data_IF_094612224361
#
_entry.id   IF_094612224361
#
_cell.length_a   1.000
_cell.length_b   1.000
_cell.length_c   1.000
_cell.angle_alpha   90.00
_cell.angle_beta   90.00
_cell.angle_gamma   90.00
#
_symmetry.space_group_name_H-M   'P 1'
#
loop_
_entity.id
_entity.type
_entity.pdbx_description
1 polymer ?
#
# COMPACT_ATOMS: atom_id res chain seq x y z
N UNK A 1 -27.10 14.31 -3.27
CA UNK A 1 -26.71 14.72 -4.40
C UNK A 1 -25.55 16.05 -4.81
N UNK A 2 -25.17 16.79 -4.01
CA UNK A 2 -23.87 17.71 -3.85
C UNK A 2 -22.82 16.73 -4.05
N UNK A 3 -22.46 16.00 -2.96
CA UNK A 3 -21.36 15.59 -2.62
C UNK A 3 -21.39 13.94 -3.26
N UNK A 4 -21.85 13.79 -4.30
CA UNK A 4 -21.74 12.86 -5.42
C UNK A 4 -21.20 13.57 -6.64
N UNK A 5 -21.63 14.73 -6.49
CA UNK A 5 -20.86 16.24 -8.07
C UNK A 5 -19.49 16.23 -7.43
N UNK A 6 -19.07 16.26 -6.56
CA UNK A 6 -17.98 16.22 -5.89
C UNK A 6 -16.99 15.11 -5.56
N UNK A 7 -17.52 14.32 -5.73
CA UNK A 7 -16.65 12.30 -5.96
C UNK A 7 -16.57 12.29 -7.30
N UNK A 8 -17.67 12.99 -8.04
CA UNK A 8 -17.67 12.44 -9.84
C UNK A 8 -16.40 13.45 -9.95
N UNK A 9 -16.15 14.79 -9.94
CA UNK A 9 -15.35 15.73 -10.58
C UNK A 9 -14.08 15.64 -9.87
N UNK A 10 -13.95 15.24 -8.70
CA UNK A 10 -12.42 14.58 -8.21
C UNK A 10 -11.96 13.36 -9.06
N UNK A 11 -12.28 12.37 -9.12
CA UNK A 11 -12.56 10.84 -9.96
C UNK A 11 -12.23 11.55 -11.49
N UNK A 12 -12.90 12.40 -12.09
CA UNK A 12 -12.25 12.88 -13.20
C UNK A 12 -11.05 13.92 -13.38
N UNK A 13 -10.85 14.24 -12.22
CA UNK A 13 -9.62 15.24 -12.13
C UNK A 13 -8.82 14.31 -12.13
N UNK A 14 -8.81 13.13 -11.25
CA UNK A 14 -7.22 11.88 -11.11
C UNK A 14 -7.28 11.65 -12.26
N UNK A 15 -8.14 11.52 -13.74
CA UNK A 15 -8.37 11.14 -14.41
C UNK A 15 -7.17 12.02 -15.76
N UNK A 16 -7.77 13.44 -15.72
CA UNK A 16 -7.32 14.12 -16.70
C UNK A 16 -5.60 14.59 -16.52
N UNK A 17 -5.02 14.40 -15.45
CA UNK A 17 -3.48 14.78 -15.42
C UNK A 17 -2.67 13.87 -16.43
N UNK A 18 -3.70 12.45 -16.29
CA UNK A 18 -2.88 11.09 -16.44
C UNK A 18 -2.83 10.99 -18.15
N UNK A 19 -3.91 12.00 -18.71
CA UNK A 19 -4.41 12.10 -20.08
C UNK A 19 -3.79 13.17 -20.55
N UNK A 20 -3.48 14.25 -19.98
CA UNK A 20 -2.89 15.43 -20.71
C UNK A 20 -1.24 15.13 -20.70
N UNK A 21 -0.59 14.18 -19.88
CA UNK A 21 0.81 14.08 -20.29
C UNK A 21 0.96 13.17 -21.46
N UNK A 22 -0.19 12.27 -21.80
CA UNK A 22 -0.44 11.27 -22.90
C UNK A 22 -0.18 12.00 -24.08
N UNK A 23 -0.75 12.98 -23.99
CA UNK A 23 -1.07 13.83 -25.59
C UNK A 23 0.56 14.86 -25.76
N UNK A 24 1.16 14.57 -25.00
CA UNK A 24 2.29 15.88 -24.89
C UNK A 24 3.78 15.11 -25.57
N UNK A 25 3.70 13.61 -25.34
CA UNK A 25 4.84 12.74 -25.47
C UNK A 25 4.69 12.11 -27.05
N UNK A 26 3.65 12.13 -27.68
CA UNK A 26 3.55 11.81 -29.21
C UNK A 26 4.89 12.18 -30.48
N UNK A 27 6.01 11.67 -30.11
CA UNK A 27 7.45 11.91 -30.86
C UNK A 27 7.81 10.33 -30.84
N UNK A 28 7.52 9.82 -31.67
CA UNK A 28 8.39 8.45 -32.92
C UNK A 28 9.38 7.61 -31.90
N UNK A 29 9.14 7.53 -31.02
CA UNK A 29 9.50 6.14 -30.23
C UNK A 29 8.10 4.86 -29.53
N UNK A 30 9.30 3.79 -29.86
CA UNK A 30 7.56 3.33 -29.78
C UNK A 30 8.10 3.01 -27.83
N UNK A 31 6.81 3.43 -27.32
CA UNK A 31 6.76 3.24 -26.02
C UNK A 31 6.63 1.74 -25.36
N UNK A 32 7.93 1.58 -24.61
CA UNK A 32 8.46 0.52 -24.16
C UNK A 32 7.14 0.99 -22.77
N UNK A 33 5.54 0.00 -23.19
CA UNK A 33 5.12 -0.08 -21.78
C UNK A 33 5.02 -0.83 -20.43
N UNK A 34 5.91 -1.44 -20.64
CA UNK A 34 6.12 -2.82 -19.54
C UNK A 34 7.27 -1.30 -18.51
N UNK A 35 7.76 -0.87 -19.61
CA UNK A 35 9.23 0.02 -18.64
C UNK A 35 8.14 1.12 -18.33
N UNK A 36 7.65 2.00 -18.78
CA UNK A 36 6.50 2.62 -18.25
C UNK A 36 5.33 2.21 -17.13
N UNK A 37 5.09 0.98 -17.14
CA UNK A 37 4.34 0.85 -16.06
C UNK A 37 4.95 0.55 -14.80
N UNK A 38 6.00 -0.50 -15.09
CA UNK A 38 7.34 -0.61 -14.20
C UNK A 38 7.57 0.89 -12.90
N UNK A 39 7.91 1.70 -14.07
CA UNK A 39 8.83 3.05 -13.41
C UNK A 39 7.73 4.00 -12.93
N UNK A 40 6.59 3.56 -12.91
CA UNK A 40 5.39 4.13 -11.97
C UNK A 40 4.76 3.68 -10.80
N UNK A 41 4.58 2.02 -10.62
CA UNK A 41 4.53 1.28 -9.87
C UNK A 41 5.66 1.02 -9.08
N UNK A 42 6.93 1.35 -9.54
CA UNK A 42 8.02 0.99 -8.45
C UNK A 42 8.09 1.96 -7.43
N UNK A 43 9.08 1.64 -6.66
CA UNK A 43 9.49 2.45 -5.48
C UNK A 43 10.82 3.59 -5.89
N UNK A 44 11.62 4.48 -5.96
CA UNK A 44 11.84 5.37 -6.54
C UNK A 44 12.14 6.63 -5.29
N UNK A 45 13.94 7.12 -5.52
CA UNK A 45 14.36 8.03 -4.50
C UNK A 45 13.79 9.52 -4.81
N UNK A 46 13.28 9.62 -5.92
CA UNK A 46 12.13 10.55 -5.76
C UNK A 46 11.09 11.08 -6.31
N UNK A 47 10.09 11.61 -5.53
CA UNK A 47 8.22 11.77 -5.79
C UNK A 47 8.30 12.84 -6.95
N UNK A 48 8.23 11.76 -8.23
CA UNK A 48 7.69 12.70 -9.86
C UNK A 48 6.29 13.31 -9.01
N UNK A 49 5.56 14.36 -9.96
CA UNK A 49 4.94 15.02 -9.86
C UNK A 49 4.39 15.58 -11.22
N UNK A 50 4.74 15.82 -11.78
CA UNK A 50 4.49 16.18 -13.34
C UNK A 50 5.85 16.87 -14.21
N UNK A 51 5.37 16.53 -15.56
CA UNK A 51 6.17 17.02 -16.55
C UNK A 51 6.12 18.97 -17.30
N UNK A 52 6.74 19.71 -16.89
CA UNK A 52 6.36 20.64 -16.95
C UNK A 52 7.20 21.62 -17.75
N UNK A 53 7.08 21.82 -19.31
CA UNK A 53 8.09 22.15 -20.08
C UNK A 53 8.93 21.69 -20.63
N UNK A 54 8.82 20.29 -20.43
CA UNK A 54 9.83 19.13 -20.90
C UNK A 54 10.71 19.12 -19.30
N UNK A 55 10.61 19.84 -18.71
CA UNK A 55 11.59 19.76 -17.32
C UNK A 55 10.61 18.57 -16.17
N UNK A 56 10.98 17.26 -16.13
CA UNK A 56 10.90 17.02 -14.74
C UNK A 56 10.70 17.29 -13.66
N UNK A 57 9.78 17.58 -13.05
CA UNK A 57 8.79 18.29 -11.96
C UNK A 57 9.19 17.04 -10.43
N UNK A 58 10.21 16.61 -9.61
CA UNK A 58 10.41 16.31 -9.15
C UNK A 58 10.64 16.82 -7.23
N UNK A 59 10.01 16.19 -6.02
CA UNK A 59 10.59 16.42 -5.13
C UNK A 59 11.76 15.55 -4.64
N UNK A 60 12.73 16.01 -4.48
CA UNK A 60 14.04 15.51 -4.39
C UNK A 60 13.89 14.88 -2.93
N UNK A 61 13.86 13.70 -2.32
CA UNK A 61 13.92 13.09 -1.08
C UNK A 61 15.60 12.56 -0.78
N UNK A 62 15.31 12.64 0.96
CA UNK A 62 17.06 12.96 1.48
C UNK A 62 17.00 11.11 1.31
N UNK A 63 18.64 11.29 0.62
CA UNK A 63 19.05 9.94 0.40
C UNK A 63 20.57 9.44 1.58
N UNK A 64 20.20 8.48 1.95
CA UNK A 64 21.08 8.21 3.45
C UNK A 64 21.91 6.72 3.23
N UNK A 65 23.09 6.43 2.73
CA UNK A 65 23.64 5.57 1.92
C UNK A 65 24.99 5.52 3.10
N UNK A 66 25.22 4.29 3.39
CA UNK A 66 26.42 3.69 4.16
C UNK A 66 27.40 2.97 3.39
N UNK A 67 28.33 3.35 2.61
CA UNK A 67 29.57 2.18 1.52
C UNK A 67 30.67 2.06 3.05
N UNK A 68 31.00 0.56 2.47
CA UNK A 68 31.99 0.15 3.38
C UNK A 68 33.53 0.90 3.32
N UNK A 69 33.76 1.64 2.10
CA UNK A 69 34.82 2.45 2.09
C UNK A 69 34.45 3.64 2.43
N UNK A 70 33.75 4.57 2.61
CA UNK A 70 33.25 5.95 2.62
C UNK A 70 32.99 6.34 3.71
N UNK A 71 32.09 5.30 4.33
CA UNK A 71 31.15 5.62 5.41
C UNK A 71 29.85 6.25 4.97
N UNK A 72 29.52 6.78 6.56
CA UNK A 72 27.98 7.41 5.60
C UNK A 72 28.00 9.02 5.12
N UNK A 73 27.35 8.51 3.84
CA UNK A 73 26.64 9.84 3.09
C UNK A 73 25.29 10.26 3.16
N UNK A 74 25.09 11.22 3.26
CA UNK A 74 23.54 11.97 3.13
C UNK A 74 23.49 13.37 2.51
N UNK A 75 22.53 12.64 1.39
CA UNK A 75 22.30 13.72 0.37
C UNK A 75 21.17 13.84 -0.26
N UNK A 76 20.78 14.70 -1.21
CA UNK A 76 19.10 14.93 -2.01
C UNK A 76 19.25 14.14 -3.18
N UNK A 77 17.82 13.28 -3.40
CA UNK A 77 18.30 12.43 -4.86
C UNK A 77 18.00 13.02 -5.80
N UNK A 78 18.14 14.57 -6.03
CA UNK A 78 18.22 15.57 -7.40
C UNK A 78 20.00 15.44 -8.01
N UNK A 79 20.64 15.03 -6.58
CA UNK A 79 22.27 15.10 -7.09
C UNK A 79 22.67 13.70 -7.87
N UNK A 80 21.75 12.94 -7.54
CA UNK A 80 21.88 11.41 -8.66
C UNK A 80 20.94 10.90 -9.82
N UNK A 81 20.22 12.05 -9.65
CA UNK A 81 18.96 11.90 -10.91
C UNK A 81 19.59 11.91 -11.64
N UNK A 82 18.89 11.65 -13.29
CA UNK A 82 19.83 11.60 -14.93
C UNK A 82 20.76 11.34 -15.20
N UNK A 83 21.27 9.97 -14.00
CA UNK A 83 22.62 9.78 -14.78
C UNK A 83 23.78 10.57 -14.12
N UNK A 84 23.51 11.44 -13.12
CA UNK A 84 24.67 12.49 -12.13
C UNK A 84 24.87 11.46 -11.71
N UNK A 85 26.52 11.65 -11.20
CA UNK A 85 27.03 10.84 -9.92
C UNK A 85 27.41 11.83 -8.87
N UNK A 86 27.47 11.40 -7.82
CA UNK A 86 27.45 12.36 -6.46
C UNK A 86 28.50 11.24 -5.44
N UNK A 87 29.47 11.84 -5.36
CA UNK A 87 30.57 11.50 -3.90
C UNK A 87 31.02 9.68 -4.34
N UNK A 88 30.91 9.48 -5.88
CA UNK A 88 30.83 8.28 -6.52
C UNK A 88 30.18 6.85 -6.24
N UNK A 89 28.39 8.09 -5.67
CA UNK A 89 27.24 7.01 -5.79
C UNK A 89 26.01 7.37 -7.41
N UNK A 90 25.68 6.91 -7.70
CA UNK A 90 24.72 7.02 -8.83
C UNK A 90 23.73 5.97 -9.09
N UNK A 91 22.58 6.26 -9.69
CA UNK A 91 21.47 5.05 -9.86
C UNK A 91 21.81 4.47 -11.02
N UNK A 92 21.77 3.23 -10.93
CA UNK A 92 21.92 2.02 -11.34
C UNK A 92 20.97 2.34 -12.61
N UNK A 93 20.88 1.94 -14.23
CA UNK A 93 20.17 2.24 -15.45
C UNK A 93 19.75 1.19 -15.65
N UNK A 94 20.37 -0.16 -15.38
CA UNK A 94 20.41 -1.36 -16.11
C UNK A 94 20.87 -2.59 -15.37
N UNK A 95 21.18 -3.94 -15.33
CA UNK A 95 21.52 -4.68 -14.27
C UNK A 95 20.59 -5.31 -12.98
N UNK A 96 21.35 -5.69 -12.46
CA UNK A 96 20.74 -6.73 -11.22
C UNK A 96 20.25 -5.54 -10.20
N UNK A 97 20.97 -4.31 -10.30
CA UNK A 97 20.42 -3.35 -9.03
C UNK A 97 20.04 -2.01 -10.07
N UNK A 98 19.28 -2.14 -11.01
CA UNK A 98 18.58 -1.05 -11.71
C UNK A 98 17.61 -0.36 -10.53
N UNK A 99 17.68 1.02 -10.75
CA UNK A 99 16.73 1.45 -10.70
C UNK A 99 17.15 2.00 -8.47
N UNK A 100 18.56 1.44 -8.34
CA UNK A 100 18.87 1.33 -7.41
C UNK A 100 19.99 2.18 -7.00
N UNK A 101 20.48 2.94 -5.92
CA UNK A 101 22.01 3.72 -5.64
C UNK A 101 23.06 2.82 -5.67
N UNK A 102 23.80 2.90 -6.40
CA UNK A 102 25.34 2.33 -6.30
C UNK A 102 26.75 2.71 -6.51
N UNK A 103 27.36 1.96 -5.77
CA UNK A 103 28.70 2.47 -6.15
C UNK A 103 30.06 1.29 -6.90
N UNK A 104 30.72 1.64 -7.41
CA UNK A 104 31.67 1.31 -7.67
C UNK A 104 32.99 0.58 -6.68
N UNK A 105 32.82 -0.59 -6.67
CA UNK A 105 34.51 -0.90 -5.59
C UNK A 105 35.45 -0.88 -6.42
N UNK A 106 36.56 -1.12 -5.89
CA UNK A 106 38.03 -1.12 -6.43
C UNK A 106 38.16 -2.32 -7.29
N UNK A 107 37.66 -3.31 -7.36
CA UNK A 107 37.33 -4.00 -8.67
C UNK A 107 36.91 -3.33 -10.00
N UNK A 108 35.88 -2.02 -9.91
CA UNK A 108 34.98 -1.77 -11.13
C UNK A 108 33.78 -1.94 -10.85
N UNK A 109 33.53 -3.47 -9.93
CA UNK A 109 32.17 -3.78 -10.10
C UNK A 109 31.20 -3.10 -9.62
N UNK A 110 29.91 -2.90 -9.58
CA UNK A 110 28.94 -2.17 -9.23
C UNK A 110 28.18 -3.08 -7.56
N UNK A 111 29.13 -1.96 -6.87
CA UNK A 111 28.16 -2.92 -5.35
C UNK A 111 27.28 -1.68 -4.96
N UNK A 112 26.09 -2.19 -4.39
CA UNK A 112 25.12 -2.42 -3.51
C UNK A 112 25.46 -1.35 -2.06
N UNK A 113 25.65 -0.30 -1.80
CA UNK A 113 25.59 0.35 -0.49
C UNK A 113 24.36 -0.19 0.74
N UNK A 114 25.07 -0.02 1.96
CA UNK A 114 23.36 -0.56 2.84
C UNK A 114 22.99 0.91 2.64
N UNK A 115 21.51 1.15 2.54
CA UNK A 115 20.67 1.60 1.82
C UNK A 115 19.20 1.98 3.09
N UNK A 116 19.22 3.08 3.46
CA UNK A 116 18.14 3.83 4.34
C UNK A 116 17.20 4.80 3.73
N UNK A 117 17.83 5.24 2.57
CA UNK A 117 16.87 5.95 2.21
C UNK A 117 15.42 6.33 2.30
N UNK A 118 15.04 7.52 2.50
CA UNK A 118 13.91 7.95 2.70
C UNK A 118 13.34 7.83 0.97
N UNK A 119 12.50 6.79 0.35
CA UNK A 119 11.83 6.51 -0.91
C UNK A 119 10.83 7.13 -0.70
N UNK A 120 10.51 7.19 -1.70
CA UNK A 120 8.71 7.83 -2.16
C UNK A 120 7.31 6.76 -1.49
N UNK A 121 7.90 5.50 -1.69
CA UNK A 121 6.91 4.86 -0.54
C UNK A 121 7.45 4.69 1.39
N UNK A 122 8.30 5.30 1.68
CA UNK A 122 8.70 5.59 3.32
C UNK A 122 8.25 6.66 3.23
N UNK A 123 7.77 7.74 2.65
CA UNK A 123 7.70 9.52 2.43
C UNK A 123 6.11 8.72 2.74
N UNK A 124 5.38 8.31 1.77
CA UNK A 124 4.12 7.71 1.59
C UNK A 124 3.80 7.32 3.14
N UNK A 125 4.18 6.44 3.52
CA UNK A 125 4.29 6.01 4.41
C UNK A 125 4.03 6.89 6.02
N UNK A 126 5.27 7.16 5.89
CA UNK A 126 5.23 8.69 6.77
C UNK A 126 3.84 9.54 6.88
N UNK A 127 3.52 9.84 5.75
CA UNK A 127 2.44 10.80 5.79
C UNK A 127 0.89 10.05 5.77
N UNK A 128 1.23 8.76 5.54
CA UNK A 128 -0.14 8.03 5.89
C UNK A 128 -0.35 8.02 7.51
N UNK A 129 0.86 7.63 8.41
CA UNK A 129 0.62 7.94 9.49
C UNK A 129 0.33 8.79 10.52
N UNK A 130 1.29 10.15 9.76
CA UNK A 130 1.35 11.43 10.12
C UNK A 130 -0.66 11.57 9.93
N UNK A 131 -1.58 11.51 8.86
CA UNK A 131 -2.44 11.69 8.67
C UNK A 131 -3.49 11.07 9.48
N UNK A 132 -3.25 9.35 9.78
CA UNK A 132 -3.95 8.68 10.81
C UNK A 132 -3.90 9.31 12.32
N UNK A 133 -2.79 9.82 12.45
CA UNK A 133 -2.88 10.54 13.74
C UNK A 133 -3.07 11.60 13.87
N UNK A 134 -3.19 12.27 12.94
CA UNK A 134 -4.67 13.84 13.21
C UNK A 134 -5.97 13.60 13.06
N UNK A 135 -6.34 12.62 11.83
CA UNK A 135 -7.61 12.15 11.91
C UNK A 135 -8.09 12.00 13.37
N UNK A 136 -7.18 11.09 13.87
CA UNK A 136 -7.89 10.09 15.45
C UNK A 136 -7.45 11.14 16.64
N UNK A 137 -6.34 12.11 16.80
CA UNK A 137 -6.23 13.14 17.69
C UNK A 137 -7.54 14.32 17.63
N UNK A 138 -7.71 14.54 16.22
CA UNK A 138 -8.96 15.41 15.60
C UNK A 138 -9.96 14.91 16.40
N UNK A 139 -10.60 13.43 16.06
CA UNK A 139 -11.92 13.30 16.59
C UNK A 139 -12.06 13.08 17.89
N UNK A 140 -10.84 12.81 18.44
CA UNK A 140 -10.36 12.69 19.97
C UNK A 140 -11.10 14.05 20.91
N UNK A 141 -10.23 15.15 20.29
CA UNK A 141 -10.51 16.44 20.26
C UNK A 141 -11.96 17.17 20.61
N UNK A 142 -12.65 16.47 19.31
CA UNK A 142 -14.07 17.04 19.36
C UNK A 142 -14.57 15.83 20.03
N UNK A 143 -14.43 14.75 20.64
CA UNK A 143 -15.00 14.50 21.95
C UNK A 143 -15.02 14.93 23.27
N UNK A 144 -13.69 15.58 23.87
CA UNK A 144 -12.97 16.39 24.66
C UNK A 144 -13.95 17.62 24.96
N UNK A 145 -14.82 18.10 23.56
CA UNK A 145 -15.22 19.48 24.17
C UNK A 145 -16.47 19.76 23.37
N UNK A 146 -16.99 18.69 23.40
CA UNK A 146 -18.23 18.53 22.92
C UNK A 146 -18.87 17.27 23.64
N UNK A 147 -20.10 17.49 24.36
CA UNK A 147 -21.08 15.93 24.89
C UNK A 147 -22.10 15.42 23.81
N UNK A 148 -21.50 14.28 23.21
CA UNK A 148 -22.21 13.26 22.14
C UNK A 148 -23.87 13.09 22.68
N UNK A 149 -24.00 13.08 23.58
CA UNK A 149 -25.73 13.07 24.86
C UNK A 149 -26.22 13.97 24.66
N UNK A 150 -25.68 15.41 24.87
CA UNK A 150 -26.51 16.48 24.74
C UNK A 150 -26.46 17.01 23.31
N UNK A 151 -25.23 17.47 22.56
CA UNK A 151 -25.15 17.79 21.20
C UNK A 151 -25.63 16.76 20.26
N UNK A 152 -25.52 15.83 20.48
CA UNK A 152 -25.74 14.90 19.17
C UNK A 152 -24.79 14.57 18.23
N UNK A 153 -24.76 13.49 17.87
CA UNK A 153 -24.00 12.58 16.67
C UNK A 153 -22.40 13.97 16.31
N UNK A 154 -21.26 14.02 16.19
CA UNK A 154 -20.29 14.69 15.29
C UNK A 154 -20.83 14.37 13.86
N UNK A 155 -20.67 15.74 13.04
CA UNK A 155 -20.74 16.17 11.51
C UNK A 155 -19.53 15.97 11.20
N UNK A 156 -19.45 15.97 9.89
CA UNK A 156 -17.97 16.10 8.60
C UNK A 156 -17.30 14.84 9.03
N UNK A 157 -15.81 15.04 9.01
CA UNK A 157 -14.59 13.84 8.70
C UNK A 157 -14.96 13.13 11.08
N UNK A 158 -15.21 14.06 12.06
CA UNK A 158 -15.48 13.27 12.55
C UNK A 158 -16.28 12.27 12.93
N UNK A 159 -17.53 12.39 12.43
CA UNK A 159 -18.55 11.70 12.08
C UNK A 159 -18.75 10.30 11.25
N UNK A 160 -17.60 10.87 10.50
CA UNK A 160 -17.02 9.77 9.17
C UNK A 160 -16.13 8.69 10.14
N UNK A 161 -15.33 9.25 10.51
CA UNK A 161 -14.30 8.47 11.64
C UNK A 161 -15.05 7.43 12.70
N UNK A 162 -16.23 8.26 13.48
CA UNK A 162 -16.94 7.56 14.54
C UNK A 162 -18.53 6.00 13.71
N UNK A 163 -18.60 6.45 12.44
CA UNK A 163 -19.27 5.57 11.80
C UNK A 163 -18.01 4.56 11.13
N UNK A 164 -16.96 4.51 11.13
CA UNK A 164 -16.10 4.11 10.67
C UNK A 164 -15.37 2.50 11.55
N UNK A 165 -15.11 3.30 12.29
CA UNK A 165 -14.83 2.95 13.97
C UNK A 165 -15.87 1.95 14.27
N UNK A 166 -17.25 2.79 15.04
CA UNK A 166 -17.89 1.65 15.27
C UNK A 166 -18.46 0.57 14.37
N UNK A 167 -18.24 0.83 13.17
CA UNK A 167 -18.70 -0.89 11.65
C UNK A 167 -17.37 -1.43 12.47
N UNK A 168 -16.28 -0.87 12.22
CA UNK A 168 -15.02 -1.97 12.21
C UNK A 168 -15.00 -2.74 13.77
N UNK A 169 -15.17 -1.96 15.13
CA UNK A 169 -14.76 -2.31 16.09
C UNK A 169 -16.17 -3.04 16.70
N UNK A 170 -17.53 -2.97 16.28
CA UNK A 170 -18.97 -3.83 16.62
C UNK A 170 -19.02 -4.48 16.14
N UNK A 171 -19.28 -4.36 14.66
CA UNK A 171 -19.58 -5.57 13.78
C UNK A 171 -18.61 -6.67 13.55
N UNK A 172 -17.22 -6.00 13.64
CA UNK A 172 -15.97 -6.71 12.78
C UNK A 172 -15.36 -7.52 14.38
N UNK A 173 -14.61 -6.70 15.06
CA UNK A 173 -13.56 -7.06 16.28
C UNK A 173 -14.43 -7.48 17.24
N UNK A 174 -15.21 -6.87 17.68
CA UNK A 174 -16.69 -7.63 18.99
C UNK A 174 -16.56 -9.08 19.10
N UNK A 175 -17.56 -9.26 17.59
CA UNK A 175 -17.58 -10.15 16.81
C UNK A 175 -17.34 -11.28 16.45
N UNK A 176 -15.44 -11.09 16.34
CA UNK A 176 -14.89 -12.22 15.67
C UNK A 176 -14.02 -12.73 16.97
N UNK A 177 -13.44 -11.81 18.20
CA UNK A 177 -12.60 -11.60 19.47
C UNK A 177 -13.60 -12.78 20.35
N UNK A 178 -14.56 -11.85 20.76
CA UNK A 178 -15.47 -11.96 21.93
C UNK A 178 -15.82 -10.63 23.12
N UNK A 179 -16.45 -10.83 23.71
CA UNK A 179 -16.88 -9.29 24.56
C UNK A 179 -15.63 -9.11 25.84
N UNK A 180 -15.16 -10.39 25.96
CA UNK A 180 -14.18 -10.11 27.17
C UNK A 180 -12.93 -9.58 26.56
N UNK A 181 -12.17 -9.88 25.27
CA UNK A 181 -10.56 -10.02 25.20
C UNK A 181 -11.00 -8.70 24.04
N UNK A 182 -11.75 -7.97 23.39
CA UNK A 182 -11.91 -7.42 22.06
C UNK A 182 -11.02 -6.03 22.64
N UNK A 183 -11.09 -5.47 23.79
CA UNK A 183 -10.62 -3.85 24.28
C UNK A 183 -9.35 -4.12 24.23
N UNK A 184 -9.20 -4.89 23.86
CA UNK A 184 -7.22 -5.26 24.31
C UNK A 184 -6.63 -5.06 22.85
N UNK A 185 -7.50 -5.80 21.82
CA UNK A 185 -6.73 -6.22 20.18
C UNK A 185 -8.14 -5.01 19.15
N UNK A 186 -8.78 -3.96 20.05
CA UNK A 186 -9.19 -3.46 18.86
C UNK A 186 -8.08 -2.30 18.67
N UNK A 187 -7.36 -1.71 19.73
CA UNK A 187 -6.90 -0.08 18.92
C UNK A 187 -5.62 -0.67 18.41
N UNK A 188 -5.15 -1.87 17.97
CA UNK A 188 -4.37 -2.72 17.47
C UNK A 188 -4.88 -2.85 15.39
N UNK A 189 -6.37 -3.40 15.81
CA UNK A 189 -6.59 -3.60 14.61
C UNK A 189 -7.40 -2.49 14.20
N UNK A 190 -7.76 -1.40 14.38
CA UNK A 190 -8.55 -0.35 14.22
C UNK A 190 -6.99 0.51 13.59
N UNK A 191 -5.64 0.55 14.03
CA UNK A 191 -4.94 1.31 14.12
C UNK A 191 -4.37 0.40 12.04
N UNK A 192 -4.71 -0.88 12.32
CA UNK A 192 -4.05 -1.70 11.15
C UNK A 192 -5.35 -1.34 10.05
N UNK A 193 -6.37 -1.41 10.28
CA UNK A 193 -7.31 -0.79 9.04
C UNK A 193 -7.46 0.23 8.44
N UNK A 194 -7.55 1.15 9.64
CA UNK A 194 -7.20 3.07 8.76
C UNK A 194 -6.25 3.10 8.34
N UNK A 195 -4.49 2.22 8.67
CA UNK A 195 -3.29 2.14 8.35
C UNK A 195 -3.49 1.87 6.63
N UNK A 196 -4.69 1.01 6.16
CA UNK A 196 -4.19 0.27 4.90
C UNK A 196 -5.23 1.04 4.68
N UNK A 197 -6.40 1.40 4.97
CA UNK A 197 -7.69 2.36 3.99
C UNK A 197 -6.78 3.50 3.78
N UNK A 198 -6.13 4.00 4.20
CA UNK A 198 -5.96 5.78 4.05
C UNK A 198 -4.31 5.51 3.50
N UNK A 199 -3.75 4.52 3.56
CA UNK A 199 -2.29 4.01 2.09
C UNK A 199 -3.15 3.94 1.57
N UNK A 200 -4.13 2.77 0.71
CA UNK A 200 -4.96 2.47 -0.59
C UNK A 200 -5.49 4.04 -0.99
N UNK A 201 -6.25 4.95 -0.30
CA UNK A 201 -6.61 5.79 -0.56
C UNK A 201 -5.84 6.85 -0.98
N UNK A 202 -4.66 7.45 -0.47
CA UNK A 202 -3.76 8.06 -1.01
C UNK A 202 -2.88 7.37 -2.22
N UNK A 203 -2.65 6.13 -2.11
CA UNK A 203 -2.39 5.50 -3.61
C UNK A 203 -2.94 5.89 -4.91
N UNK A 204 -4.42 6.19 -4.67
CA UNK A 204 -5.78 6.29 -6.04
C UNK A 204 -5.04 7.61 -6.38
N UNK A 205 -4.61 8.54 -5.51
CA UNK A 205 -4.61 9.91 -5.57
C UNK A 205 -3.14 10.49 -6.76
N UNK A 206 -3.49 10.57 -8.06
CA UNK A 206 -2.29 10.57 -8.91
C UNK A 206 -1.26 11.90 -8.40
N UNK A 207 -1.54 12.89 -7.55
CA UNK A 207 -0.37 13.93 -7.17
C UNK A 207 -0.48 13.79 -5.69
N UNK A 208 0.76 14.48 -5.29
CA UNK A 208 1.13 14.19 -3.94
C UNK A 208 0.00 15.09 -3.21
N UNK A 209 -0.16 14.74 -1.70
CA UNK A 209 0.64 13.95 -1.34
C UNK A 209 0.20 12.08 -1.42
N UNK A 210 -0.12 11.72 -2.57
CA UNK A 210 -0.70 10.68 -3.07
C UNK A 210 0.49 10.02 -4.22
N UNK A 211 -0.17 9.25 -5.28
CA UNK A 211 -0.16 8.11 -6.40
C UNK A 211 1.51 7.57 -5.62
N UNK A 212 1.78 6.73 -4.36
CA UNK A 212 2.86 5.89 -3.87
C UNK A 212 2.28 4.74 -3.50
N UNK A 213 2.13 3.87 -4.58
CA UNK A 213 2.07 2.37 -3.78
C UNK A 213 2.29 2.17 -2.92
N UNK A 214 2.30 2.46 -1.64
CA UNK A 214 2.59 1.65 -0.24
C UNK A 214 2.54 0.29 -0.15
N UNK A 215 0.89 0.19 -0.19
CA UNK A 215 0.50 -1.25 0.14
C UNK A 215 0.77 -2.46 -1.04
N UNK A 216 0.84 -2.00 -2.19
CA UNK A 216 1.51 -2.57 -3.36
C UNK A 216 3.12 -2.75 -3.42
N UNK A 217 3.91 -2.81 -2.04
CA UNK A 217 5.40 -2.84 -1.69
C UNK A 217 5.04 -4.25 -1.16
N UNK A 218 5.62 -5.40 -1.37
CA UNK A 218 5.53 -6.58 -0.69
C UNK A 218 5.91 -6.46 0.51
N UNK A 219 7.35 -5.37 1.04
CA UNK A 219 7.99 -5.50 1.95
C UNK A 219 6.75 -4.63 3.47
N UNK A 220 6.23 -4.32 2.87
CA UNK A 220 5.07 -3.39 3.86
C UNK A 220 4.31 -4.29 4.30
N UNK A 221 3.39 -4.91 3.21
CA UNK A 221 2.83 -5.84 3.38
C UNK A 221 3.08 -7.34 4.18
N UNK A 222 4.40 -7.53 4.12
CA UNK A 222 4.83 -8.49 4.74
C UNK A 222 5.17 -8.18 6.18
N UNK A 223 5.27 -6.86 6.76
CA UNK A 223 5.56 -6.61 7.98
C UNK A 223 4.49 -6.24 8.59
N UNK A 224 3.29 -5.45 7.80
CA UNK A 224 2.16 -5.96 8.60
C UNK A 224 1.21 -7.40 9.04
N UNK A 225 1.40 -8.18 8.24
CA UNK A 225 1.63 -9.65 7.78
C UNK A 225 2.08 -10.59 9.07
N UNK A 226 3.29 -10.16 9.28
CA UNK A 226 4.20 -10.57 10.60
C UNK A 226 3.84 -10.30 11.89
N UNK A 227 3.50 -8.61 12.08
CA UNK A 227 2.56 -7.70 12.94
C UNK A 227 1.37 -8.89 13.46
N UNK A 228 0.11 -9.14 12.46
CA UNK A 228 -0.40 -9.92 12.97
C UNK A 228 -0.29 -11.55 12.94
N UNK A 229 0.56 -11.93 12.57
CA UNK A 229 1.15 -13.45 12.73
C UNK A 229 2.11 -13.07 13.92
N UNK A 230 2.26 -12.24 15.06
CA UNK A 230 3.06 -11.99 16.11
C UNK A 230 1.60 -12.02 17.09
N UNK A 231 0.66 -11.26 17.26
CA UNK A 231 -0.38 -10.78 17.54
C UNK A 231 -1.33 -12.35 17.91
N UNK A 232 -1.32 -13.12 17.13
CA UNK A 232 -1.94 -14.51 17.23
C UNK A 232 -1.18 -15.45 18.01
N UNK A 233 0.28 -15.59 17.52
CA UNK A 233 1.11 -16.60 18.16
C UNK A 233 1.68 -16.36 19.56
N UNK A 234 2.11 -14.67 20.09
CA UNK A 234 2.59 -14.19 21.31
C UNK A 234 1.58 -14.07 22.42
N UNK A 235 0.05 -14.03 21.82
CA UNK A 235 -0.77 -13.91 22.93
C UNK A 235 -1.63 -14.91 23.19
N UNK A 236 -1.39 -16.24 21.87
CA UNK A 236 -2.29 -17.36 21.75
C UNK A 236 -2.40 -18.03 23.18
N UNK A 237 -3.49 -18.52 23.53
CA UNK A 237 -3.77 -19.42 25.07
C UNK A 237 -2.71 -20.94 24.98
N UNK A 238 -2.44 -21.17 26.06
CA UNK A 238 -2.25 -22.39 26.05
C UNK A 238 -2.73 -23.84 25.58
N UNK A 239 -3.98 -23.47 25.31
CA UNK A 239 -5.13 -24.46 24.53
C UNK A 239 -4.74 -24.27 23.02
N UNK A 240 -4.27 -23.23 22.22
CA UNK A 240 -4.12 -22.72 21.12
C UNK A 240 -2.93 -23.49 20.62
N UNK A 241 -1.69 -23.53 21.91
CA UNK A 241 -0.65 -24.07 21.32
C UNK A 241 -0.37 -25.69 21.20
N UNK A 242 -1.33 -26.53 22.44
CA UNK A 242 -1.44 -27.80 22.85
C UNK A 242 -2.34 -27.73 21.28
N UNK A 243 -3.55 -27.52 20.72
CA UNK A 243 -4.33 -28.19 19.75
C UNK A 243 -3.04 -28.38 18.51
N UNK A 244 -2.11 -26.93 18.11
CA UNK A 244 -1.42 -27.05 16.82
C UNK A 244 -0.20 -28.10 17.16
N UNK A 245 0.54 -28.52 18.36
CA UNK A 245 1.64 -29.72 18.44
C UNK A 245 0.75 -30.99 18.85
N UNK A 246 -0.02 -30.82 19.24
CA UNK A 246 -1.15 -32.06 19.83
C UNK A 246 -2.54 -31.84 20.19
N UNK A 247 -3.00 -32.19 18.46
CA UNK A 247 -4.99 -31.86 18.08
C UNK A 247 -5.37 -33.09 18.56
N UNK A 248 -6.53 -32.94 18.78
CA UNK A 248 -7.43 -34.45 19.54
C UNK A 248 -7.76 -34.44 18.22
N UNK A 249 -7.46 -35.76 17.99
CA UNK A 249 -7.46 -36.52 16.57
C UNK A 249 -7.00 -37.59 17.31
N UNK A 250 -7.84 -38.93 15.91
CA UNK A 250 -7.43 -40.36 16.50
C UNK A 250 -6.08 -40.67 16.19
N UNK A 251 -5.46 -41.83 16.91
CA UNK A 251 -4.04 -42.15 16.60
C UNK A 251 -3.55 -42.43 15.77
N UNK A 252 -4.07 -42.82 14.64
CA UNK A 252 -3.48 -43.28 13.22
C UNK A 252 -3.08 -41.59 12.55
N UNK A 253 -3.33 -41.10 13.05
CA UNK A 253 -3.03 -39.45 12.05
C UNK A 253 -1.93 -39.03 13.01
N UNK A 254 -1.65 -39.49 14.25
CA UNK A 254 -0.54 -39.05 14.68
C UNK A 254 0.57 -40.00 14.63
N UNK A 255 0.00 -41.36 14.72
CA UNK A 255 1.96 -42.18 14.60
C UNK A 255 1.43 -42.75 13.07
N UNK A 256 2.25 -43.66 12.38
CA UNK A 256 3.43 -43.77 12.95
C UNK A 256 4.29 -41.78 11.76
N UNK A 257 3.32 -40.83 11.14
CA UNK A 257 3.00 -40.11 11.02
C UNK A 257 2.68 -38.87 11.11
N UNK A 258 3.19 -37.81 11.64
CA UNK A 258 2.76 -36.25 12.04
C UNK A 258 1.86 -36.16 10.93
N UNK A 259 1.05 -36.20 10.49
CA UNK A 259 0.77 -35.38 9.35
C UNK A 259 -0.23 -34.48 9.63
N UNK A 260 -0.75 -34.47 10.73
CA UNK A 260 -1.94 -33.51 11.39
C UNK A 260 -0.88 -32.30 11.87
N UNK A 261 -0.13 -32.34 12.56
CA UNK A 261 0.54 -31.37 13.22
C UNK A 261 1.38 -31.20 11.99
N UNK A 262 2.18 -31.40 11.21
CA UNK A 262 2.19 -31.20 9.82
C UNK A 262 1.23 -29.94 8.84
N UNK A 263 0.11 -30.29 9.08
CA UNK A 263 -0.54 -29.40 8.19
C UNK A 263 -1.14 -28.02 8.85
N UNK A 264 -1.32 -28.50 10.25
CA UNK A 264 -1.34 -27.63 11.43
C UNK A 264 -0.32 -26.49 11.61
N UNK A 265 0.54 -26.80 11.33
CA UNK A 265 2.06 -26.09 11.29
C UNK A 265 2.24 -25.11 10.42
N UNK A 266 2.04 -25.82 8.85
CA UNK A 266 1.94 -25.36 7.59
C UNK A 266 1.07 -24.09 7.88
N UNK A 267 -0.31 -24.63 8.17
CA UNK A 267 -1.86 -23.34 8.16
C UNK A 267 -1.21 -22.63 9.31
N UNK A 268 -0.37 -22.44 10.29
CA UNK A 268 0.41 -21.40 10.82
C UNK A 268 0.55 -20.06 10.35
N UNK A 269 2.09 -20.98 9.03
CA UNK A 269 2.74 -19.87 8.33
C UNK A 269 1.87 -19.34 6.83
N UNK A 270 1.25 -20.43 6.36
CA UNK A 270 0.22 -19.85 5.17
C UNK A 270 -0.74 -18.60 5.44
N UNK A 271 -1.72 -18.92 6.69
CA UNK A 271 -2.77 -17.55 7.22
C UNK A 271 -1.97 -16.30 7.03
N UNK A 272 -0.90 -15.81 7.37
CA UNK A 272 -0.21 -14.54 7.62
C UNK A 272 0.58 -14.54 5.58
N UNK A 273 0.52 -15.51 5.37
CA UNK A 273 1.43 -15.61 3.64
C UNK A 273 0.22 -15.05 3.01
N UNK A 274 -1.09 -15.58 3.08
CA UNK A 274 -2.11 -15.49 1.99
C UNK A 274 -2.70 -13.90 2.58
N UNK A 275 -2.56 -13.28 3.70
CA UNK A 275 -2.63 -12.33 3.93
C UNK A 275 -2.19 -10.96 3.74
N UNK A 276 -0.59 -11.21 3.37
CA UNK A 276 0.13 -10.44 2.92
C UNK A 276 0.10 -10.48 0.98
N UNK A 277 0.38 -11.45 0.59
CA UNK A 277 0.07 -11.93 -1.06
C UNK A 277 -1.21 -11.20 -1.33
N UNK A 278 -2.48 -11.40 -0.61
CA UNK A 278 -3.66 -10.50 -1.14
C UNK A 278 -4.11 -9.29 -1.31
N UNK A 279 -3.52 -8.62 -0.34
CA UNK A 279 -3.33 -7.26 0.09
C UNK A 279 -2.46 -6.51 -0.87
N UNK A 280 -0.98 -7.26 -1.14
CA UNK A 280 -0.33 -6.93 -2.69
C UNK A 280 -0.92 -6.90 -3.68
N UNK A 281 -1.41 -8.10 -3.86
CA UNK A 281 -1.82 -8.61 -5.02
C UNK A 281 -2.85 -7.82 -5.80
N UNK A 282 -3.82 -7.73 -4.92
CA UNK A 282 -5.34 -6.70 -5.55
C UNK A 282 -4.88 -5.34 -5.87
N UNK A 283 -3.81 -4.57 -4.80
CA UNK A 283 -3.50 -3.23 -5.26
C UNK A 283 -2.63 -3.21 -6.17
N UNK A 284 -1.44 -4.07 -6.10
CA UNK A 284 -0.70 -4.08 -7.82
C UNK A 284 -1.16 -4.24 -8.65
N UNK A 285 -2.40 -5.72 -9.04
CA UNK A 285 -3.36 -5.30 -10.05
C UNK A 285 -4.18 -4.39 -10.62
N UNK A 286 -4.66 -3.40 -9.77
CA UNK A 286 -5.55 -2.31 -9.81
C UNK A 286 -5.15 -1.14 -10.36
N UNK A 287 -3.46 -0.96 -10.09
CA UNK A 287 -2.67 0.08 -10.52
C UNK A 287 -2.34 -0.05 -11.85
N UNK A 288 -1.87 -1.72 -12.17
CA UNK A 288 -1.66 -2.32 -13.25
C UNK A 288 -2.24 -2.29 -14.48
N UNK A 289 -3.94 -2.40 -13.99
CA UNK A 289 -5.06 -1.80 -15.09
C UNK A 289 -5.31 -0.90 -15.21
N UNK A 290 -5.04 0.10 -14.71
CA UNK A 290 -5.12 1.77 -15.00
C UNK A 290 -4.15 2.26 -15.97
N UNK A 291 -3.03 1.64 -15.65
CA UNK A 291 -2.05 2.30 -16.23
C UNK A 291 -1.93 1.61 -18.27
N UNK A 292 -2.29 0.38 -17.89
CA UNK A 292 -2.88 -0.65 -18.99
C UNK A 292 -3.87 -0.05 -19.74
N UNK A 293 -4.55 0.48 -19.36
CA UNK A 293 -5.85 1.83 -19.71
C UNK A 293 -5.05 2.70 -20.62
N UNK A 294 -4.52 3.49 -20.06
CA UNK A 294 -3.51 4.66 -20.24
C UNK A 294 -2.86 4.27 -21.30
N UNK A 295 -1.90 3.33 -21.34
CA UNK A 295 -0.75 2.80 -22.34
C UNK A 295 -1.73 2.34 -23.82
N UNK A 296 -3.20 1.67 -23.72
CA UNK A 296 -4.07 1.72 -24.77
C UNK A 296 -3.88 3.24 -26.00
N UNK A 297 -3.76 3.93 -25.01
CA UNK A 297 -4.05 5.58 -26.00
C UNK A 297 -2.98 6.07 -26.01
N UNK A 298 -1.80 5.43 -25.96
CA UNK A 298 -0.51 5.75 -26.49
C UNK A 298 -0.15 4.58 -28.15
N UNK A 299 -0.54 3.51 -27.61
CA UNK A 299 -0.77 2.59 -28.49
C UNK A 299 -1.31 2.71 -29.54
N UNK A 300 -2.72 3.43 -29.76
CA UNK A 300 -3.77 3.63 -30.63
C UNK A 300 -3.25 4.97 -30.86
N UNK A 301 -2.49 5.48 -30.60
CA UNK A 301 -2.13 7.26 -31.65
C UNK A 301 -1.60 7.01 -32.64
N UNK A 302 -0.98 6.07 -33.08
CA UNK A 302 -0.39 5.59 -34.22
C UNK A 302 -1.14 5.42 -35.42
N UNK A 303 -2.63 4.58 -35.02
CA UNK A 303 -3.61 4.11 -35.70
C UNK A 303 -4.39 5.36 -36.78
N UNK A 304 -4.11 6.75 -36.12
CA UNK A 304 -4.92 7.89 -36.78
C UNK A 304 -6.03 8.33 -35.97
N UNK A 305 -6.22 9.79 -36.36
CA UNK A 305 -6.91 10.32 -34.80
C UNK A 305 -8.60 9.74 -34.84
N UNK A 306 -9.35 9.63 -35.48
CA UNK A 306 -10.26 8.88 -35.11
C UNK A 306 -10.11 7.44 -34.37
N UNK A 307 -9.67 6.84 -34.99
CA UNK A 307 -9.24 5.58 -34.14
C UNK A 307 -8.95 6.12 -32.53
N UNK A 308 -7.68 6.80 -32.47
CA UNK A 308 -6.62 7.01 -31.13
C UNK A 308 -8.24 8.19 -30.76
N UNK A 309 -8.97 9.09 -30.64
CA UNK A 309 -10.04 9.54 -30.51
C UNK A 309 -11.21 8.74 -29.83
N UNK A 310 -11.64 8.19 -30.81
CA UNK A 310 -12.58 6.61 -29.87
C UNK A 310 -11.88 5.78 -28.69
N UNK A 311 -11.34 5.50 -28.70
CA UNK A 311 -10.21 4.99 -27.82
C UNK A 311 -9.61 5.50 -26.55
N UNK A 312 -9.47 6.56 -26.66
CA UNK A 312 -9.42 7.74 -25.57
C UNK A 312 -10.71 8.16 -25.29
N UNK A 313 -11.37 8.31 -25.95
CA UNK A 313 -13.44 8.12 -25.35
C UNK A 313 -13.33 6.79 -24.60
N UNK A 314 -13.08 5.40 -24.94
CA UNK A 314 -13.53 4.22 -24.60
C UNK A 314 -12.85 4.29 -23.05
N UNK A 315 -11.27 4.24 -23.21
CA UNK A 315 -10.73 4.56 -22.33
C UNK A 315 -10.62 5.40 -20.84
N UNK A 316 -11.12 6.78 -21.21
CA UNK A 316 -11.36 7.30 -20.21
C UNK A 316 -13.00 6.97 -19.29
N UNK A 317 -14.22 6.56 -20.26
CA UNK A 317 -14.84 5.99 -19.45
C UNK A 317 -14.59 4.92 -18.55
N UNK A 318 -14.14 3.57 -19.44
CA UNK A 318 -13.57 2.26 -18.14
C UNK A 318 -12.33 3.12 -17.20
N UNK A 319 -11.67 4.14 -17.42
CA UNK A 319 -10.83 4.55 -16.28
C UNK A 319 -11.48 5.33 -15.40
N UNK A 320 -12.35 5.99 -15.45
CA UNK A 320 -13.77 6.35 -14.43
C UNK A 320 -13.98 5.33 -13.69
N UNK A 321 -14.61 4.19 -14.11
CA UNK A 321 -15.17 2.85 -13.66
C UNK A 321 -13.90 2.25 -12.85
N UNK A 322 -13.00 2.09 -13.40
CA UNK A 322 -11.55 1.29 -12.48
C UNK A 322 -11.75 1.93 -11.47
N UNK A 323 -11.28 3.67 -11.45
CA UNK A 323 -11.03 4.45 -10.12
C UNK A 323 -12.29 4.01 -9.27
N UNK A 324 -13.29 4.32 -9.48
CA UNK A 324 -14.66 3.54 -8.93
C UNK A 324 -14.16 2.26 -8.07
N UNK A 325 -13.97 1.59 -8.81
CA UNK A 325 -13.32 -0.28 -8.09
C UNK A 325 -12.30 -0.08 -7.72
N UNK A 326 -11.36 0.45 -7.73
CA UNK A 326 -10.02 0.50 -7.01
C UNK A 326 -10.57 1.75 -5.32
N UNK A 327 -11.43 2.19 -5.71
CA UNK A 327 -11.88 2.89 -4.31
C UNK A 327 -12.65 2.09 -3.32
N UNK A 328 -13.77 1.18 -4.15
CA UNK A 328 -14.24 -0.10 -3.21
C UNK A 328 -13.23 -1.04 -2.93
N UNK A 329 -12.09 -1.59 -3.91
CA UNK A 329 -11.30 -2.42 -3.35
C UNK A 329 -9.98 -2.21 -2.02
N UNK A 330 -9.79 -0.73 -2.37
CA UNK A 330 -9.26 -0.08 -1.27
C UNK A 330 -9.88 -0.30 0.11
N UNK A 331 -11.03 -0.07 -0.28
CA UNK A 331 -11.96 -0.48 1.32
C UNK A 331 -12.17 -1.75 1.38
N UNK A 332 -12.23 -2.43 0.62
CA UNK A 332 -12.63 -3.86 1.13
C UNK A 332 -11.71 -4.71 1.65
N UNK A 333 -10.10 -4.37 0.95
CA UNK A 333 -8.72 -4.60 1.59
C UNK A 333 -8.50 -4.60 2.87
N UNK A 334 -8.80 -3.45 3.34
CA UNK A 334 -8.58 -3.32 5.05
C UNK A 334 -9.97 -3.43 5.22
N UNK A 335 -11.23 -3.99 5.12
CA UNK A 335 -11.87 -4.48 5.94
C UNK A 335 -11.53 -6.04 5.75
N UNK A 336 -10.76 -6.91 4.60
CA UNK A 336 -10.68 -8.37 4.75
C UNK A 336 -9.71 -8.62 5.32
N UNK A 337 -8.19 -7.73 5.25
CA UNK A 337 -7.21 -7.66 6.24
C UNK A 337 -7.10 -7.54 7.40
N UNK A 338 -8.64 -6.73 8.10
CA UNK A 338 -8.36 -6.65 9.45
C UNK A 338 -9.48 -7.70 10.52
N UNK A 339 -10.32 -8.27 9.54
CA UNK A 339 -11.59 -9.46 9.51
C UNK A 339 -10.57 -10.82 9.96
N UNK A 340 -10.22 -10.88 8.88
CA UNK A 340 -8.98 -12.17 9.45
C UNK A 340 -7.77 -12.18 10.27
N UNK A 341 -7.35 -10.80 10.03
CA UNK A 341 -6.42 -10.69 11.60
C UNK A 341 -7.33 -10.88 12.56
N UNK A 342 -8.42 -10.35 13.09
CA UNK A 342 -9.48 -10.46 14.40
C UNK A 342 -9.60 -11.92 14.03
N UNK A 343 -10.32 -12.62 13.27
CA UNK A 343 -10.93 -13.88 13.19
C UNK A 343 -9.54 -14.55 13.69
N UNK A 344 -8.18 -14.70 12.89
CA UNK A 344 -7.07 -16.09 13.49
C UNK A 344 -6.95 -15.22 15.05
N UNK A 345 -6.63 -13.94 15.99
CA UNK A 345 -6.67 -13.84 17.32
C UNK A 345 -8.13 -14.66 18.44
N UNK A 346 -8.56 -14.52 17.78
CA UNK A 346 -10.57 -14.85 17.85
C UNK A 346 -10.19 -15.52 18.37
N UNK A 347 -9.71 -16.87 17.29
CA UNK A 347 -9.45 -18.56 17.11
C UNK A 347 -8.48 -18.41 18.54
N UNK A 348 -7.41 -17.90 18.43
CA UNK A 348 -6.08 -18.28 19.14
C UNK A 348 -6.28 -18.32 20.80
N UNK A 349 -7.50 -17.62 21.12
CA UNK A 349 -8.13 -17.30 22.48
C UNK A 349 -9.37 -17.65 23.13
N UNK A 350 -9.92 -18.54 22.26
CA UNK A 350 -11.54 -19.13 22.57
C UNK A 350 -10.40 -20.86 23.22
N UNK A 351 -11.61 -20.35 24.37
CA UNK A 351 -10.92 -21.57 25.59
C UNK A 351 -12.35 -22.73 25.31
N UNK A 352 -12.21 -23.99 24.81
CA UNK A 352 -12.72 -24.88 24.81
C UNK A 352 -13.22 -25.54 25.94
#
# INVERSE_FOLDING_TARGET
MRWLKIILMLLVLTVSPVILSASEESSSQDVDVAHMLFGHIGDSYGWHITDWNGKHVTIPLPCIVYSKQTGWHVFMSSRIEHGHQYEGFYLAEEGKYADKIVEKDSSGEEVRPFDISITKNVASLMISALLLIALVLGSARWYRKHDAVTEGAPKGIAGLMEMMIMMVNDDLIKESIGEKDYRKYAPYLLTVFFFIFLSNLLGIVPFFPGGANVTGNIAVTMVLALCTFIAVNVFGNKHYWKEILWPDVPLFLKFPLPIMQIIELFGLISKPFSLMVRLFANIMAGHAMILGLVAVIFVTAKLGPVINGSMTFITLLFGVFMDCLELLVAFIQAYVFTMLSSVFIGLSRQEH
#
